data_IF_167425710107
#
_entry.id   IF_167425710107
#
_cell.length_a   1.000
_cell.length_b   1.000
_cell.length_c   1.000
_cell.angle_alpha   90.00
_cell.angle_beta   90.00
_cell.angle_gamma   90.00
#
_symmetry.space_group_name_H-M   'P 1'
#
loop_
_entity.id
_entity.type
_entity.pdbx_description
1 polymer ?
#
# COMPACT_ATOMS: atom_id res chain seq x y z
N UNK A 1 -58.79 -21.64 -4.32
CA UNK A 1 -57.47 -21.15 -5.32
C UNK A 1 -56.60 -20.13 -4.48
N UNK A 2 -55.25 -20.63 -4.83
CA UNK A 2 -54.06 -19.84 -4.52
C UNK A 2 -53.93 -19.87 -2.97
N UNK A 3 -52.36 -19.88 -2.30
CA UNK A 3 -51.11 -20.32 -3.06
C UNK A 3 -50.05 -21.28 -2.86
N UNK A 4 -49.61 -21.87 -3.16
CA UNK A 4 -47.72 -22.44 -2.60
C UNK A 4 -46.87 -21.57 -2.57
N UNK A 5 -46.02 -21.59 -1.46
CA UNK A 5 -45.07 -21.00 -1.53
C UNK A 5 -43.72 -20.99 -0.62
N UNK A 6 -43.28 -22.09 -1.00
CA UNK A 6 -41.62 -22.01 -0.70
C UNK A 6 -40.86 -22.10 0.39
N UNK A 7 -40.49 -23.47 1.32
CA UNK A 7 -39.51 -23.30 1.89
C UNK A 7 -37.79 -22.73 0.73
N UNK A 8 -37.37 -21.46 1.28
CA UNK A 8 -36.70 -21.52 0.98
C UNK A 8 -35.17 -21.60 1.69
N UNK A 9 -34.25 -22.77 1.74
CA UNK A 9 -32.78 -22.53 2.70
C UNK A 9 -32.03 -21.26 2.00
N UNK A 10 -30.69 -21.50 3.11
CA UNK A 10 -30.01 -20.61 2.89
C UNK A 10 -29.60 -19.68 3.85
N UNK A 11 -28.93 -19.49 5.01
CA UNK A 11 -27.55 -19.81 4.49
C UNK A 11 -26.30 -20.26 5.30
N UNK A 12 -26.06 -21.73 4.42
CA UNK A 12 -23.95 -21.84 4.83
C UNK A 12 -23.65 -20.65 5.14
N UNK A 13 -23.55 -20.25 6.55
CA UNK A 13 -22.58 -19.15 6.70
C UNK A 13 -20.80 -20.05 6.54
N UNK A 14 -20.37 -20.01 4.60
CA UNK A 14 -18.70 -20.12 4.55
C UNK A 14 -18.38 -19.43 5.61
N UNK A 15 -17.93 -19.75 7.41
CA UNK A 15 -16.36 -19.26 7.06
C UNK A 15 -15.25 -19.44 5.77
N UNK A 16 -15.52 -17.74 5.38
CA UNK A 16 -14.07 -17.45 4.37
C UNK A 16 -13.09 -17.31 5.76
N UNK A 17 -12.16 -18.42 5.31
CA UNK A 17 -10.79 -18.23 6.08
C UNK A 17 -10.52 -17.03 4.78
N UNK A 18 -10.73 -16.00 5.82
CA UNK A 18 -9.77 -14.65 5.30
C UNK A 18 -8.90 -14.62 4.26
N UNK A 19 -7.95 -14.92 3.58
CA UNK A 19 -6.54 -15.33 3.00
C UNK A 19 -6.16 -13.90 3.11
N UNK A 20 -4.73 -14.08 3.56
CA UNK A 20 -3.61 -12.96 3.52
C UNK A 20 -4.21 -12.00 2.08
N UNK A 21 -4.61 -10.82 2.22
CA UNK A 21 -4.96 -9.92 1.25
C UNK A 21 -4.47 -8.87 1.27
N UNK A 22 -4.83 -8.11 0.08
CA UNK A 22 -3.31 -7.15 -0.06
C UNK A 22 -3.09 -5.65 0.52
N UNK A 23 -3.96 -5.71 1.75
CA UNK A 23 -4.26 -4.68 2.45
C UNK A 23 -3.27 -4.99 3.73
N UNK A 24 -3.31 -6.25 3.79
CA UNK A 24 -2.65 -7.21 4.97
C UNK A 24 -1.29 -6.88 4.69
N UNK A 25 -1.08 -7.02 3.13
CA UNK A 25 0.26 -7.37 2.48
C UNK A 25 0.68 -5.70 3.11
N UNK A 26 0.37 -4.84 2.75
CA UNK A 26 0.58 -3.51 2.91
C UNK A 26 0.56 -3.19 4.04
N UNK A 27 -0.27 -3.54 5.35
CA UNK A 27 0.01 -3.39 6.87
C UNK A 27 1.19 -3.85 7.43
N UNK A 28 1.97 -4.90 6.07
CA UNK A 28 2.87 -5.65 7.43
C UNK A 28 4.15 -4.49 6.90
N UNK A 29 4.34 -3.82 5.59
CA UNK A 29 5.58 -2.90 5.03
C UNK A 29 5.25 -1.97 6.03
N UNK A 30 4.15 -1.45 6.17
CA UNK A 30 3.77 0.10 6.74
C UNK A 30 4.22 0.59 8.03
N UNK A 31 4.66 0.76 8.56
CA UNK A 31 5.02 1.06 10.20
C UNK A 31 4.19 2.00 10.52
N UNK A 32 3.62 1.76 11.67
CA UNK A 32 2.82 2.90 12.16
C UNK A 32 3.60 4.89 12.61
N UNK A 33 4.74 4.64 12.29
CA UNK A 33 5.29 5.69 12.32
C UNK A 33 5.60 6.47 10.67
N UNK A 34 4.92 5.81 9.96
CA UNK A 34 5.66 6.72 8.76
C UNK A 34 3.69 7.02 8.26
N UNK A 35 4.15 7.89 7.20
CA UNK A 35 3.11 8.57 6.08
C UNK A 35 2.16 7.67 5.44
N UNK A 36 2.69 6.96 4.86
CA UNK A 36 2.27 5.62 4.07
C UNK A 36 0.99 4.88 4.66
N UNK A 37 -0.48 5.15 3.92
CA UNK A 37 -1.51 4.71 4.61
C UNK A 37 -1.61 3.07 4.07
N UNK A 38 -1.76 2.60 5.21
CA UNK A 38 -1.55 1.18 5.58
C UNK A 38 -2.53 0.10 5.35
N UNK A 39 -3.57 0.80 3.92
CA UNK A 39 -4.19 -0.66 2.78
C UNK A 39 -4.07 0.82 1.68
N UNK A 40 -4.39 0.02 0.72
CA UNK A 40 -4.35 0.34 -0.75
C UNK A 40 -4.71 2.02 -0.78
N UNK A 41 -4.26 3.00 -1.21
CA UNK A 41 -4.31 4.39 -1.30
C UNK A 41 -3.91 5.22 -1.52
N UNK A 42 -3.69 6.44 -1.46
CA UNK A 42 -3.12 7.72 -1.40
C UNK A 42 -4.03 8.98 -0.73
N UNK A 43 -2.65 9.40 0.03
CA UNK A 43 -2.91 10.51 1.61
C UNK A 43 -2.05 11.53 1.21
N UNK A 44 -2.45 13.04 1.41
CA UNK A 44 -1.33 13.67 1.59
C UNK A 44 -0.13 13.68 2.70
N UNK A 45 0.46 14.18 2.81
CA UNK A 45 1.96 14.45 3.86
C UNK A 45 3.01 15.34 3.50
N UNK A 46 3.78 14.94 4.48
CA UNK A 46 4.85 15.87 4.41
C UNK A 46 5.89 14.80 4.36
N UNK A 47 6.50 15.29 3.06
CA UNK A 47 7.79 14.53 2.66
C UNK A 47 9.30 15.15 3.21
N UNK A 48 9.97 14.50 4.10
CA UNK A 48 11.04 14.61 4.98
C UNK A 48 12.61 14.22 4.14
N UNK A 49 12.59 15.15 2.88
CA UNK A 49 14.21 14.84 2.40
C UNK A 49 15.78 14.96 2.52
N UNK A 50 16.89 14.29 2.42
CA UNK A 50 18.03 14.66 2.57
C UNK A 50 18.54 16.01 2.40
N UNK A 51 19.33 16.70 2.84
CA UNK A 51 20.04 17.68 2.90
C UNK A 51 20.95 18.34 3.72
N UNK A 52 21.20 19.70 3.93
CA UNK A 52 21.87 20.30 5.14
C UNK A 52 20.40 20.83 5.98
N UNK A 53 21.38 19.81 7.68
CA UNK A 53 20.22 20.30 8.24
C UNK A 53 19.78 21.67 8.77
N UNK A 54 18.21 22.00 8.56
CA UNK A 54 17.47 21.00 9.06
C UNK A 54 16.85 20.07 8.08
N UNK A 55 17.24 19.97 6.61
CA UNK A 55 16.77 18.70 5.93
C UNK A 55 15.64 19.75 4.87
N UNK A 56 15.19 19.19 3.94
CA UNK A 56 14.12 19.86 3.11
C UNK A 56 12.98 19.50 3.64
N UNK A 57 11.75 20.11 3.35
CA UNK A 57 10.60 19.55 3.95
C UNK A 57 9.77 20.21 3.05
N UNK A 58 8.89 19.63 2.34
CA UNK A 58 7.60 19.63 1.44
C UNK A 58 6.49 18.98 1.59
N UNK A 59 5.60 19.41 1.09
CA UNK A 59 4.01 18.47 0.91
C UNK A 59 3.84 17.58 -0.46
N UNK A 60 3.87 16.84 0.05
CA UNK A 60 3.56 15.38 -0.95
C UNK A 60 2.56 14.73 -0.82
N UNK A 61 2.21 13.25 -0.87
CA UNK A 61 1.48 12.50 -1.13
C UNK A 61 1.89 11.32 -1.26
N UNK A 62 1.61 10.24 -0.24
CA UNK A 62 2.24 9.04 -0.27
C UNK A 62 1.15 7.86 -0.50
N UNK A 63 1.92 6.78 -1.03
CA UNK A 63 0.80 6.00 -2.06
C UNK A 63 1.29 4.26 -1.49
N UNK A 64 0.52 3.70 -1.08
CA UNK A 64 0.25 2.22 -0.98
C UNK A 64 -0.46 1.52 -1.67
N UNK A 65 0.23 0.79 -2.76
CA UNK A 65 -0.31 -0.26 -3.05
C UNK A 65 0.28 -1.64 -3.01
N UNK A 66 -0.33 -2.52 -3.71
CA UNK A 66 -0.27 -4.00 -3.64
C UNK A 66 -0.76 -4.73 -4.79
N UNK A 67 -0.50 -5.29 -5.49
CA UNK A 67 -0.61 -6.57 -6.91
C UNK A 67 -0.61 -7.93 -6.22
N UNK A 68 -1.33 -8.85 -7.07
CA UNK A 68 -1.16 -10.28 -6.71
C UNK A 68 0.54 -10.88 -7.27
N UNK A 69 0.49 -11.52 -6.80
CA UNK A 69 1.71 -12.12 -7.70
C UNK A 69 1.55 -13.76 -7.64
N UNK A 70 1.00 -14.44 -6.19
CA UNK A 70 0.76 -15.99 -6.25
C UNK A 70 -0.34 -15.96 -5.44
N UNK A 71 -0.65 -17.10 -4.51
CA UNK A 71 -1.94 -17.41 -4.16
C UNK A 71 -1.75 -16.50 -2.93
N UNK A 72 -0.72 -16.67 -1.24
CA UNK A 72 -0.36 -15.64 -0.87
C UNK A 72 0.57 -14.72 -0.55
N UNK A 73 1.14 -14.04 -1.70
CA UNK A 73 2.22 -13.17 -1.99
C UNK A 73 1.95 -12.18 -3.18
N UNK A 74 2.28 -10.99 -2.36
CA UNK A 74 1.85 -9.91 -2.89
C UNK A 74 3.11 -8.66 -3.36
N UNK A 75 3.42 -8.36 -4.33
CA UNK A 75 4.71 -7.17 -4.70
C UNK A 75 3.42 -5.89 -3.93
N UNK A 76 4.02 -5.17 -2.85
CA UNK A 76 4.11 -3.56 -2.03
C UNK A 76 4.79 -3.18 -3.51
N UNK A 77 3.79 -2.24 -3.27
CA UNK A 77 4.52 -0.33 -3.61
C UNK A 77 4.32 0.74 -3.02
N UNK A 78 5.46 0.71 -2.46
CA UNK A 78 5.16 2.21 -1.89
C UNK A 78 5.88 3.60 -2.72
N UNK A 79 5.15 4.76 -2.66
CA UNK A 79 5.19 5.28 -3.55
C UNK A 79 5.05 6.81 -3.13
N UNK A 80 6.29 7.86 -2.97
CA UNK A 80 6.30 9.01 -2.32
C UNK A 80 6.13 10.16 -3.73
N UNK A 81 5.36 11.29 -4.04
CA UNK A 81 4.64 12.35 -5.05
C UNK A 81 5.40 13.61 -4.44
N UNK A 82 6.49 13.93 -4.79
CA UNK A 82 7.01 15.43 -4.65
C UNK A 82 6.51 16.74 -5.69
N UNK A 83 6.22 17.90 -5.33
CA UNK A 83 6.12 18.52 -6.29
C UNK A 83 4.46 18.30 -7.02
N UNK A 84 3.20 18.02 -6.85
CA UNK A 84 2.58 17.38 -7.06
C UNK A 84 2.96 16.28 -8.11
N UNK A 85 3.35 15.52 -8.27
CA UNK A 85 3.42 14.29 -8.74
C UNK A 85 5.16 14.40 -9.67
N UNK A 86 5.68 15.17 -9.61
CA UNK A 86 6.48 15.50 -11.00
C UNK A 86 8.01 14.72 -10.56
N UNK A 87 7.87 14.88 -9.31
CA UNK A 87 9.14 13.72 -9.23
C UNK A 87 8.50 12.37 -7.91
N UNK A 88 9.03 11.57 -8.43
CA UNK A 88 8.08 10.04 -7.99
C UNK A 88 9.85 9.18 -6.84
N UNK A 89 9.19 9.20 -5.51
CA UNK A 89 10.51 8.11 -5.28
C UNK A 89 9.30 6.84 -4.76
N UNK A 90 10.27 5.39 -5.09
CA UNK A 90 9.34 4.36 -4.94
C UNK A 90 10.33 3.26 -4.22
N UNK A 91 9.63 2.31 -3.27
CA UNK A 91 10.33 0.91 -2.46
C UNK A 91 9.12 -0.20 -3.09
N UNK A 92 9.77 -1.40 -3.41
CA UNK A 92 9.02 -2.63 -3.38
C UNK A 92 9.73 -3.48 -2.24
N UNK A 93 8.52 -4.21 -2.46
CA UNK A 93 8.63 -5.30 -1.52
C UNK A 93 7.66 -6.67 -2.12
N UNK A 94 7.84 -7.83 -1.46
CA UNK A 94 7.04 -8.67 -1.83
C UNK A 94 6.86 -9.54 -0.87
N UNK A 95 5.77 -10.06 -0.40
CA UNK A 95 5.14 -10.09 1.29
C UNK A 95 4.36 -11.02 1.04
N UNK A 96 4.60 -12.18 2.04
CA UNK A 96 3.76 -13.02 2.42
C UNK A 96 2.98 -13.41 3.76
N UNK A 97 2.83 -13.89 3.88
CA UNK A 97 1.76 -14.12 5.77
C UNK A 97 3.44 -14.19 6.23
N UNK A 98 4.11 -15.11 5.77
CA UNK A 98 5.44 -15.28 7.46
C UNK A 98 6.95 -14.01 6.57
N UNK A 99 6.70 -13.44 5.32
CA UNK A 99 7.90 -12.66 5.16
C UNK A 99 8.27 -11.69 4.83
N UNK A 100 8.47 -10.85 4.78
CA UNK A 100 8.65 -9.39 3.97
C UNK A 100 9.98 -9.50 3.66
N UNK A 101 10.74 -8.86 1.83
CA UNK A 101 11.47 -9.39 1.61
C UNK A 101 11.39 -7.65 0.64
N UNK A 102 12.28 -6.81 1.16
CA UNK A 102 12.60 -5.76 0.05
C UNK A 102 13.42 -6.44 -1.26
N UNK A 103 12.76 -5.69 -2.17
CA UNK A 103 13.07 -6.09 -3.88
C UNK A 103 13.55 -4.85 -4.58
N UNK A 104 13.66 -3.78 -4.53
CA UNK A 104 13.49 -2.79 -5.10
C UNK A 104 13.53 -1.54 -4.53
N UNK A 105 14.28 -0.26 -4.45
CA UNK A 105 14.18 1.05 -4.75
C UNK A 105 14.52 1.55 -5.89
N UNK A 106 13.83 2.86 -6.05
CA UNK A 106 14.03 3.93 -7.19
C UNK A 106 13.69 5.00 -7.47
N UNK A 107 13.07 5.91 -8.34
CA UNK A 107 12.45 7.16 -8.57
C UNK A 107 13.42 8.04 -9.13
N UNK A 108 12.66 9.22 -9.29
CA UNK A 108 13.24 10.57 -9.81
C UNK A 108 14.39 10.78 -8.63
N UNK A 109 15.82 11.50 -9.00
CA UNK A 109 15.84 12.20 -7.43
C UNK A 109 15.41 13.33 -7.50
N UNK A 110 15.44 13.50 -5.89
CA UNK A 110 14.46 14.60 -5.30
C UNK A 110 15.29 16.18 -6.01
N UNK A 111 14.41 16.74 -6.31
CA UNK A 111 14.56 18.02 -6.95
C UNK A 111 15.59 18.32 -6.55
N UNK A 112 15.89 18.73 -5.33
CA UNK A 112 17.52 19.34 -4.86
C UNK A 112 18.69 18.94 -5.14
N UNK A 113 18.86 16.98 -5.81
CA UNK A 113 20.13 16.83 -6.42
C UNK A 113 20.51 17.59 -7.65
N UNK A 114 19.68 18.44 -8.20
CA UNK A 114 20.36 19.57 -8.76
C UNK A 114 20.16 21.15 -8.87
N UNK A 115 20.66 21.49 -7.52
CA UNK A 115 20.78 22.79 -7.03
C UNK A 115 21.93 22.84 -6.17
#
# INVERSE_FOLDING_TARGET
>A
MLAISVMSGCSFMRDKKEGFSGDDAIAKVVSEKSEYPNKSGKVKGIIHGGGKAPGITVQGEFESSAAKKGEDVFIVTLTEYWNKGEFRHYRIYEVSPTNVKFVKEGGDVSPEAYN
#
